data_IF_041269274388
#
_entry.id   IF_041269274388
#
_cell.length_a   1.000
_cell.length_b   1.000
_cell.length_c   1.000
_cell.angle_alpha   90.00
_cell.angle_beta   90.00
_cell.angle_gamma   90.00
#
_symmetry.space_group_name_H-M   'P 1'
#
loop_
_entity.id
_entity.type
_entity.pdbx_description
1 polymer ?
#
# COMPACT_ATOMS: atom_id res chain seq x y z
N UNK A 1 26.01 -2.44 9.82
CA UNK A 1 25.96 -2.83 8.92
C UNK A 1 24.25 -3.08 8.68
N UNK A 2 23.84 -2.86 7.52
CA UNK A 2 22.46 -2.52 7.48
C UNK A 2 21.82 -3.18 7.34
N UNK A 3 20.21 -3.68 7.35
CA UNK A 3 19.16 -4.19 6.76
C UNK A 3 18.19 -3.38 6.27
N UNK A 4 17.40 -3.98 4.91
CA UNK A 4 16.29 -3.14 4.28
C UNK A 4 15.19 -4.33 4.18
N UNK A 5 14.22 -3.30 4.60
CA UNK A 5 13.18 -3.71 5.03
C UNK A 5 11.95 -3.10 4.29
N UNK A 6 11.23 -3.68 2.98
CA UNK A 6 10.15 -2.32 2.02
C UNK A 6 9.05 -3.91 2.27
N UNK A 7 7.92 -2.22 2.80
CA UNK A 7 6.95 -2.62 3.74
C UNK A 7 5.45 -2.07 2.73
N UNK A 8 4.63 -3.24 2.41
CA UNK A 8 3.48 -2.63 1.33
C UNK A 8 2.44 -3.03 2.34
N UNK A 9 1.15 -2.60 1.83
CA UNK A 9 0.23 -3.12 2.42
C UNK A 9 -0.71 -3.66 1.33
N UNK A 10 -0.40 -4.45 0.63
CA UNK A 10 -1.41 -5.22 -0.70
C UNK A 10 -0.54 -6.20 -1.24
N UNK A 11 -1.16 -7.47 -1.55
CA UNK A 11 -0.13 -8.36 -2.02
C UNK A 11 0.51 -7.82 -3.64
N UNK A 12 -0.40 -7.42 -4.30
CA UNK A 12 -0.03 -7.16 -5.62
C UNK A 12 1.19 -6.32 -5.91
N UNK A 13 1.00 -5.07 -4.95
CA UNK A 13 2.32 -4.10 -4.32
C UNK A 13 3.32 -5.45 -3.89
N UNK A 14 3.44 -6.22 -3.15
CA UNK A 14 4.52 -7.41 -2.66
C UNK A 14 5.33 -7.89 -3.94
N UNK A 15 4.19 -8.36 -5.10
CA UNK A 15 4.26 -8.91 -6.25
C UNK A 15 5.32 -8.28 -7.35
N UNK A 16 4.94 -6.96 -7.70
CA UNK A 16 5.53 -6.07 -7.95
C UNK A 16 6.60 -5.47 -7.55
N UNK A 17 6.93 -5.10 -6.08
CA UNK A 17 7.68 -4.52 -5.57
C UNK A 17 9.47 -5.39 -5.73
N UNK A 18 8.90 -6.90 -5.55
CA UNK A 18 9.60 -8.06 -5.66
C UNK A 18 10.45 -7.90 -6.77
N UNK A 19 9.53 -7.93 -7.96
CA UNK A 19 10.04 -7.91 -9.12
C UNK A 19 10.49 -6.83 -10.10
N UNK A 20 10.55 -5.60 -9.34
CA UNK A 20 11.24 -4.19 -9.85
C UNK A 20 12.66 -4.57 -8.72
N UNK A 21 12.66 -5.17 -7.65
CA UNK A 21 13.95 -4.81 -7.02
C UNK A 21 14.93 -6.11 -8.10
N UNK A 22 14.49 -6.95 -7.89
CA UNK A 22 15.22 -8.13 -8.67
C UNK A 22 15.28 -8.22 -10.32
N UNK A 23 14.51 -6.77 -10.67
CA UNK A 23 15.01 -6.03 -12.14
C UNK A 23 16.45 -5.98 -11.88
N UNK A 24 16.45 -4.66 -10.59
CA UNK A 24 17.67 -3.89 -10.18
C UNK A 24 19.02 -5.06 -9.41
N UNK A 25 19.13 -6.22 -9.71
CA UNK A 25 19.84 -6.99 -9.47
C UNK A 25 20.04 -7.25 -7.93
N UNK A 26 19.05 -6.84 -7.12
CA UNK A 26 18.84 -6.61 -5.58
C UNK A 26 18.40 -8.42 -5.52
N UNK A 27 18.64 -9.53 -4.53
CA UNK A 27 18.46 -10.00 -3.95
C UNK A 27 17.36 -10.23 -2.94
N UNK A 28 16.00 -10.51 -3.41
CA UNK A 28 14.63 -10.55 -2.89
C UNK A 28 14.59 -11.38 -2.35
N UNK A 29 14.32 -11.03 -0.42
CA UNK A 29 13.66 -12.35 0.35
C UNK A 29 12.60 -11.82 0.68
N UNK A 30 11.50 -12.66 0.64
CA UNK A 30 9.73 -12.44 1.47
C UNK A 30 9.34 -13.11 2.32
N UNK A 31 9.04 -12.57 3.55
CA UNK A 31 8.21 -13.13 4.56
C UNK A 31 7.30 -13.81 4.14
N UNK A 32 6.37 -14.54 4.13
CA UNK A 32 4.74 -15.07 4.05
C UNK A 32 4.08 -15.45 5.75
N UNK A 33 5.12 -15.71 6.69
CA UNK A 33 4.67 -15.99 7.89
C UNK A 33 5.16 -14.75 8.74
N UNK A 34 4.69 -14.65 10.11
CA UNK A 34 5.41 -13.82 11.00
C UNK A 34 6.54 -14.64 11.33
N UNK A 35 6.80 -16.30 11.77
CA UNK A 35 7.53 -16.88 12.34
C UNK A 35 8.75 -16.23 10.97
N UNK A 36 8.38 -16.45 9.91
CA UNK A 36 9.54 -16.20 9.12
C UNK A 36 10.19 -15.04 8.96
N UNK A 37 9.23 -13.98 8.95
CA UNK A 37 9.68 -12.52 9.08
C UNK A 37 10.36 -12.38 10.80
N UNK A 38 10.56 -13.30 11.70
CA UNK A 38 10.81 -13.16 13.19
C UNK A 38 12.25 -13.27 13.16
N UNK A 39 12.21 -14.51 12.03
CA UNK A 39 13.69 -15.72 11.90
C UNK A 39 14.51 -14.73 11.41
N UNK A 40 14.30 -13.97 10.50
CA UNK A 40 15.34 -12.64 9.60
C UNK A 40 15.55 -11.47 10.26
N UNK A 41 14.50 -11.28 11.31
CA UNK A 41 15.01 -9.95 12.57
C UNK A 41 16.29 -10.80 13.13
N UNK A 42 16.15 -12.08 14.23
CA UNK A 42 17.06 -12.39 14.44
C UNK A 42 18.31 -13.17 14.20
N UNK A 43 18.23 -13.68 12.64
CA UNK A 43 19.05 -13.71 11.93
C UNK A 43 20.18 -12.39 12.17
N UNK A 44 21.22 -12.73 12.84
CA UNK A 44 22.38 -11.50 12.75
C UNK A 44 23.96 -11.65 11.71
N UNK A 45 23.18 -12.54 10.79
CA UNK A 45 24.15 -12.58 9.64
C UNK A 45 23.82 -11.14 8.71
N UNK A 46 24.33 -10.33 8.71
CA UNK A 46 24.68 -9.01 8.21
C UNK A 46 24.70 -9.13 6.91
N UNK A 47 24.29 -8.51 5.69
CA UNK A 47 24.00 -8.85 4.34
C UNK A 47 25.40 -8.66 3.70
N UNK A 48 26.31 -10.02 3.92
CA UNK A 48 27.00 -10.57 3.09
C UNK A 48 26.49 -12.11 3.22
N UNK A 49 25.20 -12.37 2.37
CA UNK A 49 25.36 -13.81 2.05
C UNK A 49 27.11 -14.03 1.31
N UNK A 50 27.81 -14.68 1.51
CA UNK A 50 28.51 -14.83 0.55
C UNK A 50 29.49 -14.95 -0.34
N UNK A 51 28.07 -13.92 -1.36
CA UNK A 51 28.68 -13.47 -2.58
C UNK A 51 28.97 -12.02 -2.56
N UNK A 52 28.31 -11.26 -1.62
CA UNK A 52 28.27 -9.63 -1.16
C UNK A 52 27.27 -8.75 -1.95
N UNK A 53 26.32 -9.35 -2.47
CA UNK A 53 25.47 -9.04 -3.66
C UNK A 53 24.08 -7.97 -2.00
N UNK A 54 23.92 -6.86 -2.77
CA UNK A 54 22.68 -6.16 -2.19
C UNK A 54 21.31 -6.95 -1.86
N UNK A 55 20.57 -6.84 -0.99
CA UNK A 55 19.51 -7.77 -0.50
C UNK A 55 18.27 -6.75 0.15
N UNK A 56 16.84 -7.18 -0.65
CA UNK A 56 16.12 -6.32 0.52
C UNK A 56 15.39 -7.22 0.69
N UNK A 57 14.34 -6.84 1.92
CA UNK A 57 13.36 -7.71 2.46
C UNK A 57 11.71 -7.24 1.95
N UNK A 58 11.17 -7.79 1.06
CA UNK A 58 9.53 -7.29 0.80
C UNK A 58 8.93 -7.77 1.73
N UNK A 59 8.28 -7.27 2.31
CA UNK A 59 6.82 -7.79 3.74
C UNK A 59 5.23 -7.12 3.40
N UNK A 60 4.44 -7.89 3.41
CA UNK A 60 3.09 -7.26 3.51
C UNK A 60 2.54 -7.30 4.38
N UNK A 61 1.91 -6.01 4.72
CA UNK A 61 1.38 -6.13 6.25
C UNK A 61 0.04 -6.34 6.62
N UNK A 62 -0.90 -7.08 5.52
CA UNK A 62 -2.04 -7.25 5.71
C UNK A 62 -1.74 -8.61 5.94
N UNK A 63 -0.58 -9.78 5.92
CA UNK A 63 -0.45 -11.12 6.63
C UNK A 63 -0.19 -10.86 7.90
N UNK A 64 -0.42 -9.99 8.76
CA UNK A 64 0.79 -9.74 9.97
C UNK A 64 -1.18 -8.82 10.59
N UNK A 65 -2.10 -8.89 10.30
CA UNK A 65 -3.15 -7.60 10.50
C UNK A 65 -3.65 -8.35 11.73
N UNK A 66 -3.79 -9.33 12.28
CA UNK A 66 -4.92 -9.99 13.30
C UNK A 66 -3.98 -10.08 14.58
N UNK A 67 -2.51 -10.03 14.27
CA UNK A 67 -1.16 -10.74 15.11
C UNK A 67 -1.42 -9.09 15.99
N UNK A 68 -1.81 -9.57 17.63
CA UNK A 68 -1.24 -8.71 18.64
C UNK A 68 -0.14 -8.54 19.24
N UNK A 69 0.55 -10.02 19.27
CA UNK A 69 1.98 -10.44 19.90
C UNK A 69 2.99 -9.31 20.29
N UNK A 70 3.22 -8.95 21.12
CA UNK A 70 4.71 -8.49 21.17
C UNK A 70 5.65 -9.05 20.59
N UNK A 71 6.17 -7.89 19.33
CA UNK A 71 7.61 -8.67 19.06
C UNK A 71 9.16 -8.23 20.16
N UNK A 72 9.38 -9.19 19.78
CA UNK A 72 11.08 -8.99 20.82
C UNK A 72 11.86 -8.88 19.83
N UNK A 73 12.72 -7.87 19.62
CA UNK A 73 14.11 -7.82 19.08
C UNK A 73 15.21 -8.59 20.20
N UNK A 74 16.18 -9.28 19.44
CA UNK A 74 17.46 -9.06 20.42
C UNK A 74 18.43 -8.14 21.00
N UNK A 75 18.50 -8.05 22.48
CA UNK A 75 19.76 -7.36 22.65
C UNK A 75 20.74 -7.63 22.14
N UNK A 76 21.01 -8.78 21.45
CA UNK A 76 22.61 -8.76 20.82
C UNK A 76 23.12 -8.90 19.70
N UNK A 77 21.95 -8.09 19.37
CA UNK A 77 21.88 -7.49 17.19
C UNK A 77 22.84 -6.32 17.42
N UNK A 78 24.23 -6.21 18.16
CA UNK A 78 24.46 -4.74 18.49
C UNK A 78 25.51 -4.16 17.26
N UNK A 79 25.12 -4.72 15.93
CA UNK A 79 25.89 -3.81 15.40
C UNK A 79 24.82 -3.98 13.80
N UNK A 80 23.52 -4.28 14.04
CA UNK A 80 22.61 -3.93 12.60
C UNK A 80 21.53 -3.02 13.14
N UNK A 81 21.93 -2.23 12.02
CA UNK A 81 20.86 -1.29 11.58
C UNK A 81 19.75 -1.44 10.69
N UNK A 82 18.55 -1.15 11.40
CA UNK A 82 17.29 -1.89 10.38
C UNK A 82 16.89 -0.25 9.70
N UNK A 83 16.49 -0.70 8.63
CA UNK A 83 15.50 0.41 7.67
C UNK A 83 14.70 -0.01 7.12
N UNK A 84 13.50 0.60 7.32
CA UNK A 84 12.33 0.56 7.04
C UNK A 84 11.51 1.60 6.28
N UNK A 85 11.20 0.73 4.83
CA UNK A 85 10.89 1.64 4.25
C UNK A 85 9.40 1.14 3.61
N UNK A 86 8.36 2.10 4.40
CA UNK A 86 6.93 1.51 4.08
C UNK A 86 6.46 2.33 3.05
N UNK A 87 5.91 1.94 2.38
CA UNK A 87 4.62 2.68 0.98
C UNK A 87 3.36 2.93 1.56
N UNK A 88 2.43 3.45 0.84
CA UNK A 88 1.24 4.07 1.67
C UNK A 88 1.64 3.85 2.86
N UNK A 89 1.73 4.39 3.70
CA UNK A 89 1.68 4.67 5.40
C UNK A 89 0.92 5.15 6.31
N UNK A 90 -0.27 6.05 5.51
CA UNK A 90 -1.18 6.16 5.87
C UNK A 90 -1.95 5.64 6.33
N UNK A 91 -1.99 4.20 5.01
CA UNK A 91 -3.53 2.84 5.35
C UNK A 91 -2.94 2.16 6.30
N UNK A 92 -1.81 1.60 6.14
CA UNK A 92 -0.80 0.55 7.15
C UNK A 92 -1.06 1.11 8.57
N UNK A 93 -0.79 2.18 9.17
CA UNK A 93 -0.37 2.52 10.71
C UNK A 93 -1.69 2.44 10.93
N UNK A 94 -2.31 1.83 12.23
CA UNK A 94 -3.27 1.79 13.60
C UNK A 94 -2.52 2.13 14.33
N UNK A 95 -2.34 3.13 15.53
CA UNK A 95 -1.53 3.40 17.11
C UNK A 95 -2.79 2.16 17.60
N UNK A 96 -1.86 1.43 18.35
CA UNK A 96 -2.83 0.56 19.64
C UNK A 96 -3.35 -1.09 19.13
N UNK A 97 -2.56 -1.46 18.01
CA UNK A 97 -3.34 -2.82 17.46
C UNK A 97 -2.70 -3.91 16.43
N UNK A 98 -2.36 -3.45 15.50
CA UNK A 98 -1.23 -4.06 14.61
C UNK A 98 -0.16 -4.02 14.41
N UNK A 99 0.42 -5.38 13.95
CA UNK A 99 1.65 -5.64 13.94
C UNK A 99 3.21 -4.58 13.47
N UNK A 100 2.88 -3.65 12.90
CA UNK A 100 3.48 -2.63 12.36
C UNK A 100 3.79 -2.07 13.61
N UNK A 101 2.76 -1.44 14.31
CA UNK A 101 3.16 -0.94 15.92
C UNK A 101 4.24 -1.36 16.87
N UNK A 102 3.68 -2.65 16.79
CA UNK A 102 4.20 -3.45 17.88
C UNK A 102 5.98 -3.80 17.09
N UNK A 103 6.23 -3.94 15.95
CA UNK A 103 7.69 -3.69 15.78
C UNK A 103 8.57 -2.43 15.85
N UNK A 104 7.76 -0.93 15.21
CA UNK A 104 8.33 -0.10 15.68
C UNK A 104 8.91 0.15 17.35
N UNK A 105 7.78 -0.20 17.53
CA UNK A 105 7.58 0.14 19.39
C UNK A 105 9.02 -1.11 19.68
N UNK A 106 9.15 -2.02 19.11
CA UNK A 106 10.77 -2.97 19.42
C UNK A 106 11.99 -2.48 18.51
N UNK A 107 11.75 -1.51 17.84
CA UNK A 107 12.94 -0.94 17.47
C UNK A 107 12.77 0.33 17.42
N UNK A 108 13.24 0.87 18.59
CA UNK A 108 13.30 2.33 18.77
C UNK A 108 14.62 3.73 17.72
N UNK A 109 15.47 2.14 17.82
CA UNK A 109 16.42 3.06 16.62
C UNK A 109 16.85 2.59 15.33
N UNK A 110 15.57 2.29 15.22
CA UNK A 110 15.45 1.65 13.61
C UNK A 110 15.07 2.97 12.63
N UNK A 111 15.84 3.03 11.48
CA UNK A 111 15.33 4.48 10.53
C UNK A 111 13.93 4.21 10.01
N UNK A 112 13.39 4.88 9.60
CA UNK A 112 11.93 4.73 9.45
C UNK A 112 11.23 5.81 8.21
N UNK A 113 11.18 5.45 7.03
CA UNK A 113 11.04 5.92 5.61
C UNK A 113 9.41 5.80 5.08
N UNK A 114 8.38 6.77 4.82
CA UNK A 114 7.72 6.59 4.49
C UNK A 114 7.65 7.67 3.50
N UNK A 115 6.81 6.38 2.19
CA UNK A 115 6.41 6.81 0.84
C UNK A 115 4.59 6.86 1.21
N UNK A 116 4.08 7.98 0.58
CA UNK A 116 3.20 8.38 -0.10
C UNK A 116 2.63 9.31 -0.59
N UNK A 117 1.46 8.96 -1.57
CA UNK A 117 1.05 10.14 -2.59
C UNK A 117 -0.35 10.78 -1.86
N UNK A 118 -0.52 10.26 -1.14
CA UNK A 118 -1.90 11.15 -0.37
C UNK A 118 -1.55 11.10 1.44
N UNK A 119 -0.88 12.51 1.15
CA UNK A 119 -0.64 12.87 3.43
C UNK A 119 -1.66 13.24 3.16
N UNK A 120 -2.48 12.00 4.36
CA UNK A 120 -3.10 12.22 4.94
C UNK A 120 -3.35 14.31 6.07
N UNK A 121 -4.50 14.73 5.63
CA UNK A 121 -4.53 15.95 6.10
C UNK A 121 -4.62 16.47 7.82
N UNK A 122 -4.24 17.40 8.49
CA UNK A 122 -4.36 17.85 9.93
C UNK A 122 -4.96 16.97 10.90
N UNK A 123 -5.88 16.12 10.71
CA UNK A 123 -6.55 15.62 11.78
C UNK A 123 -5.63 14.22 12.27
N UNK A 124 -5.14 13.40 11.20
CA UNK A 124 -4.77 12.00 11.32
C UNK A 124 -2.89 12.40 11.28
N UNK A 125 -2.80 12.99 12.89
CA UNK A 125 -1.44 13.02 13.37
C UNK A 125 -0.92 11.88 13.89
N UNK A 126 -1.23 11.00 13.19
CA UNK A 126 -0.55 9.03 13.68
C UNK A 126 0.39 9.37 13.34
N UNK A 127 0.38 9.38 11.73
CA UNK A 127 1.80 9.26 11.10
C UNK A 127 2.95 9.84 11.11
N UNK A 128 2.67 11.00 11.24
CA UNK A 128 3.98 12.46 11.47
C UNK A 128 4.21 11.80 12.91
N UNK A 129 3.93 11.18 13.91
CA UNK A 129 4.52 10.58 14.89
C UNK A 129 5.81 9.35 14.62
N UNK A 130 5.77 9.12 14.25
CA UNK A 130 6.04 7.40 13.86
C UNK A 130 7.53 7.61 13.07
N UNK A 131 6.87 8.62 11.72
CA UNK A 131 8.05 9.07 10.36
C UNK A 131 8.73 10.49 10.32
N UNK A 132 8.69 11.64 11.23
CA UNK A 132 8.71 12.70 11.84
C UNK A 132 8.15 14.13 10.10
N UNK A 133 9.24 14.51 10.16
CA UNK A 133 8.96 15.66 9.30
C UNK A 133 9.37 15.45 7.74
N UNK A 134 8.72 15.82 6.67
CA UNK A 134 8.98 15.62 4.98
C UNK A 134 10.18 15.73 5.21
N UNK A 135 11.19 14.88 4.10
CA UNK A 135 12.27 14.60 3.92
C UNK A 135 12.08 15.59 2.42
N UNK A 136 11.59 15.21 1.61
CA UNK A 136 11.01 15.84 0.39
C UNK A 136 9.42 15.95 -0.01
N UNK A 137 8.91 16.56 -0.93
CA UNK A 137 7.68 16.58 -1.72
C UNK A 137 7.61 16.94 -2.83
N UNK A 138 6.76 16.39 -3.57
CA UNK A 138 6.95 16.43 -5.27
C UNK A 138 5.53 16.48 -5.19
N UNK A 139 5.20 17.22 -5.68
CA UNK A 139 3.56 17.78 -5.87
C UNK A 139 3.11 17.51 -7.52
N UNK A 140 1.64 17.06 -7.33
CA UNK A 140 0.72 16.95 -8.95
C UNK A 140 1.12 17.64 -9.77
N UNK A 141 1.06 19.00 -9.33
CA UNK A 141 0.94 20.15 -10.44
C UNK A 141 2.25 20.32 -11.27
N UNK A 142 3.70 19.82 -11.13
CA UNK A 142 5.03 19.69 -10.70
C UNK A 142 5.30 18.93 -11.88
N UNK A 143 4.21 16.92 -11.60
CA UNK A 143 5.01 16.04 -12.19
C UNK A 143 3.99 16.43 -13.56
N UNK A 144 3.14 17.08 -13.48
CA UNK A 144 3.07 17.38 -15.00
C UNK A 144 3.17 18.42 -15.68
N UNK A 145 3.71 19.47 -15.03
CA UNK A 145 4.76 20.43 -15.51
C UNK A 145 6.13 19.24 -16.22
N UNK A 146 6.67 18.67 -15.68
CA UNK A 146 8.02 17.86 -15.85
C UNK A 146 7.55 16.82 -17.02
N UNK A 147 5.96 16.69 -17.19
CA UNK A 147 5.70 15.53 -18.14
C UNK A 147 5.61 14.00 -17.81
N UNK A 148 5.81 14.05 -16.60
CA UNK A 148 6.05 12.70 -15.85
C UNK A 148 4.10 12.08 -15.33
N UNK A 149 3.51 12.86 -15.65
CA UNK A 149 2.10 12.97 -15.58
C UNK A 149 1.07 13.57 -15.89
N UNK A 150 -0.05 12.50 -17.15
CA UNK A 150 -0.92 13.18 -17.76
C UNK A 150 -1.93 13.88 -16.41
N UNK A 151 -2.46 15.31 -16.68
CA UNK A 151 -3.52 15.81 -16.79
C UNK A 151 -4.76 14.99 -16.78
N UNK A 152 -5.86 14.78 -15.63
CA UNK A 152 -6.81 14.16 -15.54
C UNK A 152 -7.39 15.75 -15.40
N UNK A 153 -8.55 15.22 -16.66
CA UNK A 153 -9.68 16.35 -16.79
C UNK A 153 -10.85 15.58 -16.54
N UNK A 154 -11.65 16.39 -15.14
CA UNK A 154 -12.69 16.02 -14.28
C UNK A 154 -13.68 16.89 -15.45
N UNK A 155 -14.67 16.31 -16.29
CA UNK A 155 -15.91 16.88 -16.54
C UNK A 155 -16.75 16.36 -16.04
N UNK A 156 -17.48 17.31 -15.61
CA UNK A 156 -19.50 17.03 -15.25
C UNK A 156 -20.18 16.25 -15.95
N UNK A 157 -20.43 14.86 -15.60
CA UNK A 157 -21.51 14.13 -16.70
C UNK A 157 -22.83 15.47 -17.03
N UNK A 158 -22.68 15.74 -17.89
CA UNK A 158 -23.83 16.17 -18.54
C UNK A 158 -24.81 16.03 -18.52
N UNK A 159 -26.25 17.10 -17.83
CA UNK A 159 -27.30 16.77 -17.03
C UNK A 159 -28.16 15.77 -17.98
N UNK A 160 -27.90 16.06 -19.17
CA UNK A 160 -28.51 14.74 -19.94
C UNK A 160 -27.99 13.58 -19.68
N UNK A 161 -26.64 13.22 -19.73
CA UNK A 161 -26.64 11.69 -19.53
C UNK A 161 -26.36 11.28 -18.40
N UNK A 162 -26.83 12.38 -17.33
CA UNK A 162 -27.01 11.70 -15.78
C UNK A 162 -28.32 11.43 -15.94
N UNK A 163 -29.62 12.20 -16.74
CA UNK A 163 -31.13 11.77 -16.91
C UNK A 163 -31.09 10.73 -17.53
N UNK A 164 -30.48 10.78 -18.92
CA UNK A 164 -30.62 9.16 -19.57
C UNK A 164 -30.07 7.81 -18.88
N UNK A 165 -29.00 8.03 -17.52
CA UNK A 165 -28.44 6.75 -16.97
C UNK A 165 -29.66 6.37 -15.61
N UNK A 166 -30.18 7.63 -15.11
CA UNK A 166 -31.26 7.43 -14.11
C UNK A 166 -32.71 7.01 -15.12
N UNK A 167 -32.71 7.11 -16.09
CA UNK A 167 -33.92 6.73 -16.68
C UNK A 167 -33.37 4.85 -16.91
N UNK A 168 -32.32 4.86 -17.40
CA UNK A 168 -31.47 3.43 -17.72
C UNK A 168 -32.13 2.66 -16.69
N UNK A 169 -31.52 3.31 -15.50
CA UNK A 169 -31.19 2.45 -14.22
C UNK A 169 -32.66 2.54 -13.32
N UNK A 170 -33.64 3.32 -13.27
CA UNK A 170 -34.99 2.89 -13.34
C UNK A 170 -35.94 2.17 -13.92
N UNK A 171 -35.92 2.02 -15.28
CA UNK A 171 -35.88 0.74 -16.07
C UNK A 171 -35.58 -0.55 -15.86
N UNK A 172 -34.19 -0.67 -15.15
CA UNK A 172 -33.65 -1.83 -14.66
C UNK A 172 -34.24 -2.21 -13.48
N UNK A 173 -34.55 -1.19 -12.54
CA UNK A 173 -34.68 -1.08 -11.10
C UNK A 173 -36.37 -1.94 -11.36
N UNK A 174 -37.60 -1.41 -12.27
CA UNK A 174 -38.50 -1.73 -12.54
C UNK A 174 -38.80 -3.31 -13.11
N UNK A 175 -37.74 -3.40 -14.25
CA UNK A 175 -36.98 -4.74 -14.37
C UNK A 175 -36.86 -5.86 -13.08
N UNK A 176 -35.98 -5.66 -12.27
CA UNK A 176 -35.46 -6.30 -11.19
C UNK A 176 -36.80 -6.42 -9.80
N UNK A 177 -37.98 -5.56 -9.92
CA UNK A 177 -38.95 -5.68 -9.11
C UNK A 177 -39.67 -7.07 -9.46
N UNK A 178 -39.90 -7.47 -10.99
CA UNK A 178 -40.52 -8.54 -11.81
C UNK A 178 -39.95 -9.96 -11.22
N UNK A 179 -38.44 -9.36 -10.96
CA UNK A 179 -37.40 -10.43 -10.78
C UNK A 179 -36.45 -10.97 -9.84
N UNK A 180 -36.45 -11.26 -8.82
CA UNK A 180 -35.50 -10.96 -7.70
C UNK A 180 -34.01 -11.08 -8.28
N UNK A 181 -33.46 -9.93 -8.63
CA UNK A 181 -32.20 -9.66 -9.24
C UNK A 181 -31.65 -8.48 -8.26
N UNK A 182 -29.86 -9.06 -7.99
CA UNK A 182 -29.30 -8.02 -6.80
C UNK A 182 -29.07 -6.60 -7.43
N UNK A 183 -28.85 -5.67 -7.08
CA UNK A 183 -28.13 -3.91 -7.38
C UNK A 183 -26.76 -4.44 -8.11
N UNK A 184 -26.27 -5.44 -7.53
CA UNK A 184 -24.58 -5.73 -8.53
C UNK A 184 -25.05 -6.01 -9.71
N UNK A 185 -25.78 -6.76 -10.34
CA UNK A 185 -26.41 -7.38 -11.46
C UNK A 185 -26.97 -6.23 -12.30
N UNK A 186 -27.34 -5.14 -11.88
CA UNK A 186 -28.00 -3.91 -12.92
C UNK A 186 -26.66 -3.12 -13.34
N UNK A 187 -25.39 -2.84 -12.27
CA UNK A 187 -24.51 -1.96 -12.28
C UNK A 187 -23.54 -2.60 -13.73
N UNK A 188 -23.73 -4.39 -13.53
CA UNK A 188 -23.05 -5.12 -14.79
C UNK A 188 -23.70 -5.45 -16.16
N UNK A 189 -24.86 -4.71 -16.25
CA UNK A 189 -25.92 -5.03 -17.26
C UNK A 189 -25.05 -4.22 -18.45
N UNK A 190 -25.11 -4.85 -19.27
CA UNK A 190 -24.52 -4.09 -21.05
C UNK A 190 -25.44 -2.96 -21.38
N UNK A 191 -26.76 -2.96 -21.27
CA UNK A 191 -27.13 -1.59 -21.14
C UNK A 191 -26.84 -0.01 -20.42
N UNK A 192 -26.64 -0.55 -19.04
CA UNK A 192 -26.26 0.41 -18.15
C UNK A 192 -24.52 0.67 -18.24
N UNK A 193 -24.12 -0.42 -18.67
CA UNK A 193 -21.99 0.00 -19.33
C UNK A 193 -21.99 0.45 -20.43
N UNK A 194 -23.18 0.19 -21.32
CA UNK A 194 -22.97 1.03 -22.61
C UNK A 194 -23.25 2.61 -23.09
N UNK A 195 -24.00 2.61 -21.77
CA UNK A 195 -24.60 4.11 -21.85
C UNK A 195 -23.78 4.84 -20.71
N UNK A 196 -22.99 4.11 -19.67
CA UNK A 196 -22.16 4.45 -19.30
C UNK A 196 -20.72 5.30 -19.95
N UNK A 197 -20.17 4.51 -20.83
CA UNK A 197 -18.67 4.40 -21.83
C UNK A 197 -19.20 5.02 -23.44
N UNK A 198 -20.36 5.75 -23.30
CA UNK A 198 -21.40 6.65 -24.61
C UNK A 198 -20.70 5.54 -25.82
N UNK A 199 -20.70 4.16 -25.61
CA UNK A 199 -21.02 3.59 -26.92
C UNK A 199 -22.50 3.74 -27.34
N UNK A 200 -22.66 3.95 -28.88
CA UNK A 200 -24.07 4.45 -29.04
C UNK A 200 -24.25 2.78 -30.15
#
# INVERSE_FOLDING_TARGET
MAKFYFIVDRLDLLEQATQEFEARGLMVSTANTRAELMEQFRSNQAQQGVSGQAEISVVNIQRFAEDREKVRISDYATNLQRIFILDEAHRGYKPGGCFLANLFDADTDAVKIALTGTPLLKEERASCKVFGNYLHTYYYDKSIADGYTLKIIREDIETSYKERLSDVYDKLETLVQKKDVRKSEIIEHPSYVNEWLGIS
#
